data_IF_104131381148
#
_entry.id   IF_104131381148
#
_cell.length_a   1.000
_cell.length_b   1.000
_cell.length_c   1.000
_cell.angle_alpha   90.00
_cell.angle_beta   90.00
_cell.angle_gamma   90.00
#
_symmetry.space_group_name_H-M   'P 1'
#
loop_
_entity.id
_entity.type
_entity.pdbx_description
1 polymer ?
#
# COMPACT_ATOMS: atom_id res chain seq x y z
N UNK A 1 -31.16 9.29 2.38
CA UNK A 1 -30.29 10.72 2.11
C UNK A 1 -28.97 9.87 2.98
N UNK A 2 -29.23 9.58 4.28
CA UNK A 2 -27.95 9.46 4.93
C UNK A 2 -27.16 8.07 4.47
N UNK A 3 -27.36 7.36 3.70
CA UNK A 3 -26.56 6.28 3.13
C UNK A 3 -25.14 6.49 2.08
N UNK A 4 -24.36 6.81 2.03
CA UNK A 4 -22.96 7.33 1.98
C UNK A 4 -23.01 6.64 0.34
N UNK A 5 -23.70 5.56 -0.58
CA UNK A 5 -23.89 5.00 -1.70
C UNK A 5 -24.47 6.63 -2.20
N UNK A 6 -25.85 6.86 -1.83
CA UNK A 6 -26.49 7.67 -2.40
C UNK A 6 -26.33 9.48 -1.91
N UNK A 7 -25.24 9.62 -1.94
CA UNK A 7 -24.06 10.92 -1.75
C UNK A 7 -24.41 11.54 -2.87
N UNK A 8 -23.85 12.96 -3.66
CA UNK A 8 -23.70 13.95 -4.43
C UNK A 8 -22.38 13.13 -4.88
N UNK A 9 -22.23 13.00 -6.33
CA UNK A 9 -21.22 12.46 -7.17
C UNK A 9 -19.83 13.78 -6.48
N UNK A 10 -20.08 15.00 -6.65
CA UNK A 10 -19.23 15.88 -6.17
C UNK A 10 -18.55 15.38 -4.52
N UNK A 11 -19.28 15.19 -3.17
CA UNK A 11 -18.94 14.56 -2.17
C UNK A 11 -18.37 13.18 -1.69
N UNK A 12 -18.68 12.45 -2.70
CA UNK A 12 -17.98 11.00 -2.88
C UNK A 12 -16.32 11.24 -3.52
N UNK A 13 -16.37 12.17 -4.66
CA UNK A 13 -14.70 12.25 -5.05
C UNK A 13 -14.23 13.61 -4.10
N UNK A 14 -14.44 14.54 -3.64
CA UNK A 14 -13.75 14.99 -2.20
C UNK A 14 -13.02 13.98 -1.19
N UNK A 15 -14.30 13.36 -0.90
CA UNK A 15 -13.86 12.03 0.20
C UNK A 15 -12.77 11.09 -0.55
N UNK A 16 -13.30 10.83 -1.65
CA UNK A 16 -11.92 9.65 -2.45
C UNK A 16 -10.57 10.70 -2.59
N UNK A 17 -11.27 11.29 -2.98
CA UNK A 17 -9.23 12.13 -3.53
C UNK A 17 -8.83 12.71 -2.26
N UNK A 18 -9.08 12.76 -1.02
CA UNK A 18 -8.79 13.16 0.46
C UNK A 18 -8.06 12.15 0.45
N UNK A 19 -9.12 10.73 0.58
CA UNK A 19 -8.57 9.60 1.25
C UNK A 19 -7.38 9.23 0.62
N UNK A 20 -7.54 9.01 -0.85
CA UNK A 20 -5.80 8.82 -1.83
C UNK A 20 -4.79 10.30 -1.52
N UNK A 21 -5.06 11.31 -1.44
CA UNK A 21 -4.47 12.16 -1.13
C UNK A 21 -3.56 12.07 0.26
N UNK A 22 -4.28 11.80 1.14
CA UNK A 22 -3.37 11.45 2.66
C UNK A 22 -2.96 9.58 2.86
N UNK A 23 -3.17 8.64 1.90
CA UNK A 23 -2.75 7.59 1.60
C UNK A 23 -0.59 7.97 1.20
N UNK A 24 -1.08 9.15 0.08
CA UNK A 24 0.14 9.62 -0.43
C UNK A 24 0.91 10.27 0.56
N UNK A 25 0.53 11.23 1.01
CA UNK A 25 1.12 11.75 2.52
C UNK A 25 1.67 10.91 3.58
N UNK A 26 0.98 9.96 4.09
CA UNK A 26 1.36 9.41 4.94
C UNK A 26 2.38 8.28 4.90
N UNK A 27 2.21 7.64 3.60
CA UNK A 27 3.12 6.64 2.78
C UNK A 27 4.82 7.53 2.54
N UNK A 28 4.51 8.64 2.38
CA UNK A 28 6.08 9.22 2.43
C UNK A 28 7.30 8.80 3.71
N UNK A 29 6.63 8.94 4.71
CA UNK A 29 7.42 8.67 6.05
C UNK A 29 8.25 7.28 5.60
N UNK A 30 7.41 6.48 5.19
CA UNK A 30 7.87 5.15 5.58
C UNK A 30 9.13 5.22 4.62
N UNK A 31 9.78 5.60 4.03
CA UNK A 31 11.08 5.97 3.00
C UNK A 31 11.77 7.31 2.88
N UNK A 32 11.34 8.38 3.80
CA UNK A 32 12.10 9.56 3.35
C UNK A 32 12.96 9.53 4.27
N UNK A 33 13.51 8.58 4.99
CA UNK A 33 14.58 8.63 6.24
C UNK A 33 15.57 7.90 5.47
N UNK A 34 15.53 7.19 4.37
CA UNK A 34 16.15 6.36 3.74
C UNK A 34 17.60 7.51 3.13
N UNK A 35 17.27 8.41 2.81
CA UNK A 35 18.27 9.25 2.61
C UNK A 35 19.11 9.72 3.49
N UNK A 36 18.84 9.82 4.57
CA UNK A 36 19.69 10.08 5.58
C UNK A 36 20.60 9.39 6.37
N UNK A 37 20.88 7.85 5.90
CA UNK A 37 21.34 6.47 6.71
C UNK A 37 22.80 6.99 6.62
N UNK A 38 23.68 7.95 6.31
CA UNK A 38 25.39 8.35 6.83
C UNK A 38 24.95 9.27 8.13
N UNK A 39 24.18 10.08 7.97
CA UNK A 39 23.81 10.90 9.04
C UNK A 39 23.38 9.86 10.24
N UNK A 40 22.89 9.36 10.12
CA UNK A 40 21.81 8.69 11.03
C UNK A 40 22.93 8.04 12.09
N UNK A 41 23.91 7.36 11.10
CA UNK A 41 25.09 6.20 11.59
C UNK A 41 26.20 7.18 12.48
N UNK A 42 26.37 8.55 11.63
CA UNK A 42 27.03 9.26 12.03
C UNK A 42 26.67 9.82 13.76
N UNK A 43 25.22 9.98 13.99
CA UNK A 43 24.59 10.73 14.97
C UNK A 43 24.40 9.74 16.12
N UNK A 44 24.33 8.53 15.66
CA UNK A 44 24.03 7.65 16.45
C UNK A 44 25.04 6.64 17.14
N UNK A 45 26.48 6.70 16.35
CA UNK A 45 27.40 5.95 16.38
C UNK A 45 27.45 4.81 16.10
N UNK A 46 26.63 4.27 14.71
CA UNK A 46 26.33 2.85 14.47
C UNK A 46 26.82 2.79 12.98
N UNK A 47 27.76 1.19 12.77
CA UNK A 47 28.56 0.94 11.79
C UNK A 47 27.82 0.20 11.08
N UNK A 48 27.49 0.58 9.69
CA UNK A 48 26.91 -0.34 8.93
C UNK A 48 27.91 -1.83 8.15
N UNK A 49 29.06 -1.70 8.87
CA UNK A 49 30.62 -2.85 8.63
C UNK A 49 29.59 -3.89 8.36
N UNK A 50 29.22 -4.98 9.65
CA UNK A 50 28.79 -5.96 10.07
C UNK A 50 27.48 -6.36 9.42
N UNK A 51 26.41 -5.21 9.50
CA UNK A 51 25.17 -5.46 9.58
C UNK A 51 24.52 -3.75 8.95
N UNK A 52 23.42 -3.90 8.22
CA UNK A 52 23.01 -2.75 7.76
C UNK A 52 22.02 -1.93 8.60
N UNK A 53 22.52 -1.53 9.87
CA UNK A 53 21.77 -0.83 11.00
C UNK A 53 21.59 0.02 10.41
N UNK A 54 21.68 1.21 9.88
CA UNK A 54 21.00 2.69 9.72
C UNK A 54 19.69 2.07 8.54
N UNK A 55 19.13 0.52 8.55
CA UNK A 55 17.84 0.18 7.78
C UNK A 55 16.56 -0.15 8.96
N UNK A 56 17.38 -0.32 10.12
CA UNK A 56 16.22 -0.72 11.15
C UNK A 56 15.39 -0.18 11.46
N UNK A 57 15.10 1.49 10.86
CA UNK A 57 13.80 2.73 10.98
C UNK A 57 13.31 2.32 10.03
N UNK A 58 13.59 1.33 9.05
CA UNK A 58 12.46 1.82 7.69
C UNK A 58 12.02 -0.19 8.39
N UNK A 59 12.99 -1.00 8.46
CA UNK A 59 12.49 -2.40 9.20
C UNK A 59 10.78 -1.97 10.20
N UNK A 60 11.84 -1.47 11.18
CA UNK A 60 10.84 -1.15 12.28
C UNK A 60 9.06 -0.67 11.58
N UNK A 61 9.07 0.61 11.04
CA UNK A 61 8.18 1.31 10.65
C UNK A 61 7.31 0.47 9.66
N UNK A 62 7.87 -0.36 8.72
CA UNK A 62 7.36 -2.02 8.24
C UNK A 62 6.34 -2.62 9.33
N UNK A 63 7.24 -3.36 10.01
CA UNK A 63 6.67 -4.23 11.20
C UNK A 63 5.31 -3.86 11.95
N UNK A 64 5.77 -2.10 12.12
CA UNK A 64 4.36 -1.54 12.94
C UNK A 64 3.20 -1.74 11.59
N UNK A 65 3.55 -0.90 10.30
CA UNK A 65 2.52 -1.30 8.98
C UNK A 65 2.02 -2.70 8.79
N UNK A 66 2.83 -4.00 9.07
CA UNK A 66 2.29 -5.08 8.70
C UNK A 66 0.88 -5.15 10.00
N UNK A 67 1.21 -5.21 11.39
CA UNK A 67 0.78 -5.86 11.98
C UNK A 67 -0.58 -4.71 12.64
N UNK A 68 -0.23 -3.56 12.64
CA UNK A 68 -1.18 -2.63 12.89
C UNK A 68 -2.63 -2.22 12.55
N UNK A 69 -3.13 -2.53 11.05
CA UNK A 69 -3.33 -2.57 10.01
C UNK A 69 -4.75 -3.92 10.67
N UNK A 70 -4.41 -5.12 10.72
CA UNK A 70 -4.81 -6.05 11.10
C UNK A 70 -5.63 -6.10 12.00
N UNK A 71 -5.18 -5.21 13.08
CA UNK A 71 -6.12 -5.14 14.65
C UNK A 71 -7.01 -3.59 13.99
N UNK A 72 -6.76 -2.40 13.97
CA UNK A 72 -7.45 -1.40 13.89
C UNK A 72 -8.06 -1.30 13.04
N UNK A 73 -8.17 -1.69 11.46
CA UNK A 73 -9.23 -1.65 10.42
C UNK A 73 -10.62 -2.13 11.02
N UNK A 74 -10.68 -3.18 11.22
CA UNK A 74 -12.15 -3.93 11.68
C UNK A 74 -12.05 -3.23 13.08
N UNK A 75 -11.77 -2.44 13.73
CA UNK A 75 -12.02 -2.14 15.00
C UNK A 75 -12.82 -0.78 14.48
N UNK A 76 -12.02 0.38 13.04
CA UNK A 76 -12.51 1.39 12.51
C UNK A 76 -13.57 1.11 11.74
N UNK A 77 -14.46 -0.58 11.56
CA UNK A 77 -15.35 -0.40 10.79
C UNK A 77 -16.71 -0.78 11.76
N UNK A 78 -16.45 -0.82 13.14
CA UNK A 78 -17.62 -1.39 14.20
C UNK A 78 -17.18 0.69 14.71
N UNK A 79 -16.62 0.79 15.34
CA UNK A 79 -16.28 2.35 15.96
C UNK A 79 -17.03 3.72 15.14
N UNK A 80 -16.58 3.07 13.73
CA UNK A 80 -16.28 4.46 13.16
C UNK A 80 -15.04 4.44 12.38
N UNK A 81 -15.03 4.97 10.68
CA UNK A 81 -13.85 5.24 10.26
C UNK A 81 -13.50 6.81 10.46
N UNK A 82 -14.87 8.32 10.76
CA UNK A 82 -14.19 9.57 10.74
C UNK A 82 -13.08 9.37 12.02
N UNK A 83 -13.71 9.99 13.11
CA UNK A 83 -13.16 9.57 14.24
C UNK A 83 -11.86 8.63 14.66
N UNK A 84 -11.89 7.89 14.49
CA UNK A 84 -10.68 6.19 14.56
C UNK A 84 -9.82 7.00 13.77
N UNK A 85 -10.07 7.69 12.31
CA UNK A 85 -9.05 8.07 11.46
C UNK A 85 -8.38 8.85 12.13
N UNK A 86 -8.84 10.37 12.70
CA UNK A 86 -8.22 11.59 13.41
C UNK A 86 -7.44 11.27 14.43
N UNK A 87 -8.37 10.11 15.43
CA UNK A 87 -7.32 9.83 16.49
C UNK A 87 -6.48 9.56 15.74
N UNK A 88 -6.19 8.25 15.17
CA UNK A 88 -5.22 7.42 14.60
C UNK A 88 -4.11 8.60 13.91
N UNK A 89 -4.51 9.45 12.91
CA UNK A 89 -3.42 10.67 12.69
C UNK A 89 -3.07 11.67 13.31
N UNK A 90 -3.55 11.70 14.64
CA UNK A 90 -3.54 12.55 16.08
C UNK A 90 -2.48 12.03 16.61
N UNK A 91 -2.48 10.32 16.56
CA UNK A 91 -1.06 9.51 17.27
C UNK A 91 0.19 9.50 16.55
N UNK A 92 -0.31 9.84 15.21
CA UNK A 92 1.13 9.37 14.22
C UNK A 92 1.35 10.75 14.23
N UNK A 93 0.80 11.98 14.14
CA UNK A 93 1.90 13.21 14.28
C UNK A 93 2.36 13.29 15.75
N UNK A 94 1.83 12.84 16.99
CA UNK A 94 2.55 12.97 18.24
C UNK A 94 3.48 11.96 17.96
N UNK A 95 3.92 10.76 17.61
CA UNK A 95 5.02 10.06 18.17
C UNK A 95 5.94 10.51 16.64
N UNK A 96 5.62 11.32 15.40
CA UNK A 96 6.96 11.99 14.96
C UNK A 96 7.62 13.20 16.06
N UNK A 97 7.26 13.21 17.20
CA UNK A 97 8.22 14.22 18.30
C UNK A 97 9.08 13.83 18.99
N UNK A 98 9.06 12.68 19.05
CA UNK A 98 10.03 11.25 19.61
C UNK A 98 11.09 11.03 18.78
N UNK A 99 10.46 11.13 17.62
CA UNK A 99 11.50 10.45 16.20
C UNK A 99 12.57 11.79 15.93
N UNK A 100 11.92 13.07 16.02
CA UNK A 100 12.78 14.56 15.71
C UNK A 100 13.56 14.02 17.02
N UNK A 101 13.35 14.53 18.35
CA UNK A 101 13.88 14.37 19.32
C UNK A 101 14.64 13.23 19.64
N UNK A 102 14.85 12.26 18.90
CA UNK A 102 15.32 10.76 19.76
C UNK A 102 16.56 11.07 20.42
N UNK A 103 17.20 10.77 21.38
CA UNK A 103 18.34 10.97 22.20
C UNK A 103 19.26 9.91 22.21
N UNK A 104 18.43 8.52 21.43
CA UNK A 104 19.35 7.43 21.26
C UNK A 104 18.92 6.80 20.65
N UNK A 105 19.04 5.55 19.64
CA UNK A 105 18.62 4.77 18.58
C UNK A 105 17.28 4.13 18.88
N UNK A 106 17.39 3.51 20.29
CA UNK A 106 16.40 2.78 20.43
C UNK A 106 15.09 3.46 20.30
N UNK A 107 15.01 4.70 21.34
CA UNK A 107 14.05 5.45 20.96
C UNK A 107 13.24 5.91 19.51
N UNK A 108 14.46 6.22 18.54
CA UNK A 108 13.97 6.33 16.94
C UNK A 108 13.38 4.86 16.38
N UNK A 109 13.59 3.77 16.70
CA UNK A 109 13.27 2.38 16.17
C UNK A 109 11.74 2.18 17.18
N UNK A 110 11.82 2.61 18.35
CA UNK A 110 10.62 2.14 19.16
C UNK A 110 9.19 3.27 18.66
N UNK A 111 9.62 4.70 18.23
CA UNK A 111 8.57 5.32 17.85
C UNK A 111 8.15 5.00 16.24
N UNK A 112 9.20 4.49 15.54
CA UNK A 112 9.15 3.91 14.45
C UNK A 112 7.95 3.18 13.98
N UNK A 113 8.14 2.37 15.08
CA UNK A 113 7.16 1.24 14.89
C UNK A 113 5.47 1.91 15.16
N UNK A 114 5.62 2.60 16.01
CA UNK A 114 3.84 2.95 16.50
C UNK A 114 3.62 3.97 14.95
N UNK A 115 4.56 4.78 14.42
CA UNK A 115 4.26 5.91 13.07
C UNK A 115 4.07 4.73 11.99
N UNK A 116 4.71 3.70 11.91
CA UNK A 116 4.60 2.76 11.33
C UNK A 116 2.93 2.25 11.01
N UNK A 117 2.73 1.93 12.15
CA UNK A 117 1.66 0.94 12.43
C UNK A 117 0.45 2.67 12.15
N UNK A 118 0.25 3.45 12.55
CA UNK A 118 -0.15 4.64 11.93
C UNK A 118 -0.52 4.68 10.43
N UNK A 119 0.55 5.00 10.22
CA UNK A 119 0.62 5.12 8.32
C UNK A 119 0.00 3.74 7.91
N UNK A 120 0.48 2.50 8.28
CA UNK A 120 -0.37 1.40 7.44
C UNK A 120 -1.75 1.18 7.86
N UNK A 121 -2.79 1.78 8.48
CA UNK A 121 -3.88 1.49 9.56
C UNK A 121 -4.67 2.46 8.12
N UNK A 122 -3.48 3.83 8.67
CA UNK A 122 -4.18 5.38 7.53
C UNK A 122 -4.16 4.83 5.75
N UNK A 123 -3.21 4.77 5.62
CA UNK A 123 -2.89 4.21 4.22
C UNK A 123 -4.11 2.95 4.10
N UNK A 124 -3.85 2.00 4.20
CA UNK A 124 -5.29 1.02 3.77
C UNK A 124 -6.63 1.06 4.05
N UNK A 125 -6.92 2.14 5.04
CA UNK A 125 -8.42 2.18 4.92
C UNK A 125 -9.36 3.27 4.17
N UNK A 126 -8.45 3.75 3.02
CA UNK A 126 -8.83 4.29 2.26
C UNK A 126 -9.36 2.94 1.03
N UNK A 127 -9.50 1.97 1.12
CA UNK A 127 -9.76 0.93 0.34
C UNK A 127 -11.41 0.53 0.37
N UNK A 128 -11.52 0.78 1.95
CA UNK A 128 -12.72 0.39 2.64
C UNK A 128 -13.61 1.91 2.33
N UNK A 129 -13.30 2.75 3.11
CA UNK A 129 -13.82 4.46 2.25
C UNK A 129 -14.31 4.27 1.20
N UNK A 130 -13.41 3.81 0.04
CA UNK A 130 -13.71 3.96 -1.39
C UNK A 130 -14.99 2.97 -1.66
N UNK A 131 -14.87 1.65 -0.94
CA UNK A 131 -15.98 0.57 -1.23
C UNK A 131 -17.20 1.02 -0.73
N UNK A 132 -17.58 1.77 0.47
CA UNK A 132 -18.34 2.08 1.43
C UNK A 132 -19.75 3.32 0.56
N UNK A 133 -18.39 4.23 -0.12
CA UNK A 133 -19.19 5.22 -0.66
C UNK A 133 -19.52 5.37 -2.20
N UNK A 134 -18.89 4.31 -2.86
CA UNK A 134 -19.13 4.17 -4.47
C UNK A 134 -19.52 2.25 -4.31
N UNK A 135 -20.69 1.95 -5.17
CA UNK A 135 -21.30 0.85 -6.23
C UNK A 135 -19.99 0.74 -6.96
N UNK A 136 -19.98 -0.53 -7.10
CA UNK A 136 -20.12 -1.58 -8.30
C UNK A 136 -19.68 -0.62 -9.77
N UNK A 137 -19.10 -0.52 -10.36
CA UNK A 137 -18.34 0.47 -11.79
C UNK A 137 -17.46 1.06 -11.81
N UNK A 138 -17.05 1.96 -12.80
CA UNK A 138 -16.03 2.00 -13.30
C UNK A 138 -15.39 3.59 -12.14
N UNK A 139 -16.29 4.44 -11.85
CA UNK A 139 -15.46 5.22 -10.75
C UNK A 139 -15.74 4.51 -9.20
N UNK A 140 -15.86 3.69 -8.76
CA UNK A 140 -14.91 3.05 -7.77
C UNK A 140 -13.20 2.11 -8.20
N UNK A 141 -13.69 1.76 -9.55
CA UNK A 141 -12.15 0.46 -10.10
C UNK A 141 -11.47 1.77 -10.33
N UNK A 142 -11.25 2.80 -10.80
CA UNK A 142 -10.89 3.91 -10.83
C UNK A 142 -10.42 4.65 -9.54
N UNK A 143 -10.83 4.91 -8.52
CA UNK A 143 -11.05 5.41 -7.19
C UNK A 143 -9.83 3.95 -6.18
N UNK A 144 -9.92 3.14 -6.24
CA UNK A 144 -8.95 1.85 -6.35
C UNK A 144 -7.63 1.96 -6.67
N UNK A 145 -7.91 2.13 -8.23
CA UNK A 145 -6.29 2.36 -8.82
C UNK A 145 -5.33 3.96 -8.55
N UNK A 146 -6.46 4.60 -8.02
CA UNK A 146 -5.34 6.38 -7.58
C UNK A 146 -5.36 5.98 -6.41
N UNK A 147 -6.11 4.93 -5.24
CA UNK A 147 -5.65 4.75 -3.90
C UNK A 147 -4.11 4.12 -3.88
N UNK A 148 -4.21 3.49 -4.79
CA UNK A 148 -2.96 2.26 -4.86
C UNK A 148 -1.70 3.10 -5.56
N UNK A 149 -2.19 3.74 -6.43
CA UNK A 149 -1.07 4.95 -6.77
C UNK A 149 -0.62 5.97 -6.20
N UNK A 150 -1.33 6.44 -4.81
CA UNK A 150 -0.95 7.36 -4.23
C UNK A 150 -0.37 6.26 -2.85
N UNK A 151 -0.30 5.04 -2.63
CA UNK A 151 0.10 4.21 -1.94
C UNK A 151 1.93 4.34 -2.51
N UNK A 152 1.98 3.71 -3.94
CA UNK A 152 3.10 3.80 -4.39
C UNK A 152 4.26 4.65 -4.64
N UNK A 153 3.30 5.43 -4.86
CA UNK A 153 3.96 7.12 -5.35
C UNK A 153 4.36 7.68 -3.97
N UNK A 154 3.92 7.47 -2.84
CA UNK A 154 3.86 8.13 -1.63
C UNK A 154 5.29 7.09 -0.92
N UNK A 155 5.66 6.34 -1.22
CA UNK A 155 6.68 5.32 -0.95
C UNK A 155 8.09 5.86 -2.13
N UNK A 156 7.83 6.04 -3.23
CA UNK A 156 8.22 6.21 -4.13
C UNK A 156 9.17 8.11 -4.22
N UNK A 157 8.20 8.36 -3.89
CA UNK A 157 8.69 9.64 -3.49
C UNK A 157 9.00 10.12 -2.09
N UNK A 158 9.19 9.20 -0.97
CA UNK A 158 9.86 9.58 0.26
C UNK A 158 11.21 10.16 -0.02
N UNK A 159 12.26 9.31 -0.89
CA UNK A 159 13.98 9.76 -0.51
C UNK A 159 13.80 11.05 -1.33
N UNK A 160 13.08 11.65 -2.05
CA UNK A 160 13.25 12.60 -2.84
C UNK A 160 13.06 13.92 -1.65
N UNK A 161 11.74 14.06 -1.04
CA UNK A 161 11.29 14.76 0.61
C UNK A 161 12.70 14.80 1.37
N UNK A 162 13.04 13.68 1.94
CA UNK A 162 14.22 13.24 2.77
C UNK A 162 15.77 14.05 2.13
N UNK A 163 15.71 13.56 0.96
CA UNK A 163 17.07 14.56 0.18
C UNK A 163 16.99 15.90 -0.14
N UNK A 164 15.48 16.52 -0.39
CA UNK A 164 15.61 18.17 -0.28
C UNK A 164 15.54 18.72 1.07
N UNK A 165 15.19 17.64 2.30
CA UNK A 165 15.52 18.07 3.60
C UNK A 165 17.16 18.42 3.93
N UNK A 166 17.74 17.10 3.81
CA UNK A 166 18.71 16.99 3.80
C UNK A 166 19.95 17.92 3.15
N UNK A 167 19.48 18.28 2.00
CA UNK A 167 20.63 19.45 1.42
C UNK A 167 20.61 20.58 1.81
N UNK A 168 19.30 21.30 2.95
CA UNK A 168 18.92 22.40 3.85
C UNK A 168 18.86 22.01 5.49
N UNK A 169 19.35 20.87 6.17
CA UNK A 169 18.52 20.54 7.35
C UNK A 169 19.54 18.84 7.43
N UNK A 170 18.98 19.00 9.33
CA UNK A 170 19.84 17.64 9.28
C UNK A 170 18.83 16.50 9.64
N UNK A 171 18.63 15.46 9.11
CA UNK A 171 17.28 14.41 9.14
C UNK A 171 16.82 14.50 10.19
N UNK A 172 16.80 15.13 11.44
CA UNK A 172 15.87 15.26 12.26
C UNK A 172 14.78 16.49 11.72
N UNK A 173 15.10 17.08 11.02
CA UNK A 173 13.58 18.10 10.02
C UNK A 173 13.27 17.33 9.00
N UNK A 174 13.37 15.63 8.95
CA UNK A 174 12.56 14.95 8.22
C UNK A 174 11.29 14.83 8.95
N UNK A 175 11.49 14.48 9.89
CA UNK A 175 10.26 14.18 11.01
C UNK A 175 9.79 15.54 11.49
N UNK A 176 10.17 16.94 11.42
CA UNK A 176 9.64 17.92 11.92
C UNK A 176 8.84 18.55 10.84
N UNK A 177 9.18 18.33 9.25
CA UNK A 177 8.75 18.90 8.17
C UNK A 177 7.56 17.77 7.81
N UNK A 178 7.32 16.49 8.46
CA UNK A 178 6.24 15.83 8.40
C UNK A 178 5.44 16.11 9.30
N UNK A 179 5.68 16.89 10.52
CA UNK A 179 4.63 17.25 11.67
C UNK A 179 4.34 18.32 11.38
N UNK A 180 4.94 19.47 10.37
CA UNK A 180 4.12 20.66 9.51
C UNK A 180 3.24 20.02 8.98
N UNK A 181 3.58 19.53 8.36
CA UNK A 181 2.70 19.15 7.36
C UNK A 181 1.79 18.07 7.22
N UNK A 182 1.55 17.30 8.10
CA UNK A 182 0.51 16.60 8.99
C UNK A 182 -0.28 17.70 9.88
N UNK A 183 -0.07 18.45 10.72
CA UNK A 183 -0.57 19.37 10.95
C UNK A 183 -1.17 20.40 10.37
N UNK A 184 -0.95 21.09 9.64
CA UNK A 184 -1.47 22.13 8.17
C UNK A 184 -2.32 20.62 7.77
N UNK A 185 -2.69 20.03 7.56
CA UNK A 185 -3.52 18.97 6.67
C UNK A 185 -4.40 18.39 7.59
N UNK A 186 -4.89 19.03 8.83
CA UNK A 186 -5.20 18.56 10.10
C UNK A 186 -6.73 18.98 9.70
N UNK A 187 -6.67 20.14 9.89
CA UNK A 187 -8.05 20.98 9.90
C UNK A 187 -8.81 20.38 8.14
N UNK A 188 -8.21 20.31 7.30
CA UNK A 188 -8.72 19.93 5.97
C UNK A 188 -9.57 18.29 6.16
N UNK A 189 -8.84 17.31 7.31
CA UNK A 189 -9.51 16.03 7.67
C UNK A 189 -10.48 16.37 8.40
N UNK A 190 -10.72 17.22 9.47
CA UNK A 190 -11.46 17.40 10.13
C UNK A 190 -12.62 17.89 9.44
N UNK A 191 -12.66 18.90 8.90
CA UNK A 191 -13.83 19.69 7.57
C UNK A 191 -14.39 18.64 6.70
N UNK A 192 -13.27 18.04 6.16
CA UNK A 192 -13.99 17.29 4.95
C UNK A 192 -13.80 15.55 5.00
N UNK A 193 -13.49 14.88 5.96
CA UNK A 193 -13.27 13.37 6.01
C UNK A 193 -14.74 12.87 6.45
N UNK A 194 -15.95 12.89 5.93
CA UNK A 194 -17.05 12.54 6.16
C UNK A 194 -17.53 10.63 7.01
N UNK A 195 -18.56 10.38 7.69
CA UNK A 195 -18.49 9.29 8.35
C UNK A 195 -18.86 8.63 6.80
N UNK A 196 -18.23 7.57 6.96
CA UNK A 196 -18.61 6.45 5.69
C UNK A 196 -19.62 5.45 5.89
N UNK A 197 -19.53 4.40 7.04
CA UNK A 197 -19.81 3.49 7.27
C UNK A 197 -21.53 3.92 7.74
N UNK A 198 -22.30 2.78 6.91
CA UNK A 198 -23.67 2.86 7.08
C UNK A 198 -24.23 2.51 8.30
N UNK A 199 -24.06 1.31 8.99
CA UNK A 199 -24.13 0.79 10.23
C UNK A 199 -23.93 1.86 11.12
N UNK A 200 -22.89 2.60 11.03
CA UNK A 200 -22.35 3.40 12.12
C UNK A 200 -23.64 4.96 11.91
N UNK A 201 -23.99 5.21 10.59
CA UNK A 201 -24.63 6.50 10.25
C UNK A 201 -26.15 5.73 10.52
N UNK A 202 -26.55 4.96 10.94
CA UNK A 202 -28.03 4.30 11.17
C UNK A 202 -27.94 3.64 12.37
N UNK A 203 -26.65 3.63 13.35
CA UNK A 203 -26.79 3.64 14.50
C UNK A 203 -27.13 4.81 15.52
N UNK A 204 -26.54 5.76 14.73
CA UNK A 204 -26.10 7.31 15.75
C UNK A 204 -27.94 7.80 15.31
N UNK A 205 -28.68 8.19 14.49
CA UNK A 205 -29.66 7.89 13.54
C UNK A 205 -30.70 7.09 14.79
N UNK A 206 -30.80 5.95 14.54
CA UNK A 206 -31.44 5.28 15.90
C UNK A 206 -31.49 5.32 16.91
N UNK A 207 -30.41 6.08 17.33
CA UNK A 207 -30.13 6.55 19.32
C UNK A 207 -30.42 7.71 18.91
N UNK A 208 -30.80 8.47 17.83
CA UNK A 208 -31.25 9.88 17.98
C UNK A 208 -32.58 10.06 18.51
N UNK A 209 -33.04 9.15 17.29
CA UNK A 209 -34.87 8.90 17.19
C UNK A 209 -35.19 8.41 18.65
N UNK A 210 -34.43 7.51 19.45
CA UNK A 210 -34.78 7.16 20.60
C UNK A 210 -34.82 8.01 21.22
N UNK A 211 -33.65 8.86 21.47
CA UNK A 211 -33.75 10.24 22.77
C UNK A 211 -35.16 11.24 22.29
N UNK A 212 -35.19 11.64 20.65
CA UNK A 212 -36.25 12.42 20.69
C UNK A 212 -37.87 11.63 20.97
N UNK A 213 -37.85 10.95 20.58
CA UNK A 213 -39.25 9.83 20.66
C UNK A 213 -39.59 9.39 21.40
N UNK A 214 -38.77 8.47 22.47
CA UNK A 214 -38.93 7.20 23.57
C UNK A 214 -38.84 5.75 22.93
N UNK A 215 -39.35 5.89 21.74
CA UNK A 215 -39.52 4.91 20.92
C UNK A 215 -38.35 4.06 20.89
N UNK A 216 -38.46 2.33 21.11
CA UNK A 216 -37.07 1.70 21.18
C UNK A 216 -36.93 1.14 20.12
N UNK A 217 -36.33 1.89 19.28
CA UNK A 217 -36.05 1.64 18.05
C UNK A 217 -34.33 1.18 17.50
N UNK A 218 -33.72 0.30 17.18
CA UNK A 218 -32.22 -0.16 17.43
C UNK A 218 -32.30 -0.40 15.50
N UNK A 219 -30.78 -0.57 15.42
CA UNK A 219 -30.10 -0.51 14.03
C UNK A 219 -29.78 -2.43 13.73
N UNK A 220 -30.27 -2.78 12.78
CA UNK A 220 -29.33 -4.33 12.92
C UNK A 220 -28.19 -4.38 13.10
N UNK A 221 -27.39 -3.97 13.19
CA UNK A 221 -25.73 -3.81 13.79
C UNK A 221 -25.76 -3.33 15.23
N UNK A 222 -26.90 -2.95 16.10
CA UNK A 222 -26.86 -2.82 17.35
C UNK A 222 -27.66 -4.11 18.14
N UNK A 223 -28.29 -4.96 17.23
CA UNK A 223 -29.38 -6.64 17.90
C UNK A 223 -27.98 -7.46 17.24
N UNK A 224 -27.29 -7.73 16.47
CA UNK A 224 -25.91 -8.01 15.93
C UNK A 224 -24.47 -8.65 16.62
N UNK A 225 -24.58 -7.45 17.92
CA UNK A 225 -23.40 -7.46 18.70
C UNK A 225 -22.80 -8.70 19.35
N UNK A 226 -21.54 -8.51 18.45
CA UNK A 226 -20.76 -9.13 18.85
C UNK A 226 -19.56 -8.83 20.06
N UNK A 227 -19.24 -9.89 20.80
CA UNK A 227 -18.03 -9.76 21.93
C UNK A 227 -16.73 -8.93 21.17
N UNK A 228 -16.51 -7.65 21.78
CA UNK A 228 -15.20 -7.57 21.26
C UNK A 228 -13.94 -8.20 21.30
N UNK A 229 -14.02 -8.94 22.01
CA UNK A 229 -13.12 -10.76 22.12
C UNK A 229 -13.73 -11.58 20.64
N UNK A 230 -14.55 -11.91 20.39
CA UNK A 230 -14.77 -12.28 18.92
C UNK A 230 -14.93 -11.24 18.00
N UNK A 231 -14.84 -10.20 18.02
CA UNK A 231 -14.53 -8.89 16.63
C UNK A 231 -12.82 -9.38 16.58
N UNK A 232 -12.38 -9.30 17.95
CA UNK A 232 -10.98 -9.08 17.84
C UNK A 232 -10.25 -10.85 17.29
N UNK A 233 -10.72 -11.72 17.49
CA UNK A 233 -10.35 -13.32 17.44
C UNK A 233 -10.92 -13.45 15.91
N UNK A 234 -11.61 -12.95 15.33
CA UNK A 234 -12.41 -13.35 14.47
C UNK A 234 -11.47 -12.25 13.41
N UNK A 235 -11.13 -11.26 13.52
CA UNK A 235 -10.69 -9.92 12.41
C UNK A 235 -8.49 -10.68 12.58
N UNK A 236 -8.18 -11.23 13.73
CA UNK A 236 -6.55 -11.39 13.56
C UNK A 236 -6.62 -12.97 13.20
N UNK A 237 -7.59 -14.14 13.30
CA UNK A 237 -7.55 -15.46 12.97
C UNK A 237 -7.94 -15.27 11.19
N UNK A 238 -8.87 -14.53 11.10
CA UNK A 238 -9.50 -14.98 9.63
C UNK A 238 -8.49 -14.13 8.61
N UNK A 239 -7.73 -13.22 8.66
CA UNK A 239 -6.76 -12.54 7.55
C UNK A 239 -6.02 -13.91 7.31
N UNK A 240 -5.31 -13.70 8.36
CA UNK A 240 -4.32 -15.46 9.07
C UNK A 240 -4.44 -16.87 8.46
N UNK A 241 -5.64 -17.20 8.28
CA UNK A 241 -6.17 -18.28 7.32
C UNK A 241 -6.15 -18.06 6.41
N UNK A 242 -7.15 -17.07 5.52
CA UNK A 242 -7.02 -16.60 4.31
C UNK A 242 -5.86 -16.68 3.66
N UNK A 243 -4.56 -16.31 4.16
CA UNK A 243 -3.36 -16.06 4.13
C UNK A 243 -2.90 -17.42 3.60
N UNK A 244 -3.07 -18.46 4.83
CA UNK A 244 -2.57 -20.05 4.98
C UNK A 244 -3.72 -21.04 3.79
N UNK A 245 -4.48 -20.84 3.85
CA UNK A 245 -5.37 -21.47 3.43
C UNK A 245 -5.89 -21.04 1.66
N UNK A 246 -5.98 -20.02 1.27
CA UNK A 246 -6.43 -19.44 0.00
C UNK A 246 -5.53 -19.12 -0.74
N UNK A 247 -5.01 -20.20 -1.48
CA UNK A 247 -3.71 -19.79 -2.62
C UNK A 247 -3.88 -18.83 -3.37
N UNK A 248 -5.18 -18.01 -4.11
CA UNK A 248 -4.88 -16.85 -4.45
C UNK A 248 -4.46 -15.81 -3.56
N UNK A 249 -5.10 -15.72 -2.33
CA UNK A 249 -4.56 -14.87 -1.46
C UNK A 249 -3.03 -14.78 -0.73
N UNK A 250 -2.55 -16.16 -1.26
CA UNK A 250 -0.87 -16.44 -0.86
C UNK A 250 -0.28 -16.25 -2.10
N UNK A 251 -0.35 -16.74 -3.31
CA UNK A 251 0.11 -16.16 -4.05
C UNK A 251 0.13 -14.81 -4.96
N UNK A 252 -1.07 -14.21 -5.05
CA UNK A 252 -1.20 -12.34 -5.53
C UNK A 252 -0.42 -11.70 -4.14
N UNK A 253 -0.41 -12.39 -2.79
CA UNK A 253 -0.20 -11.52 -1.84
C UNK A 253 1.67 -11.63 -2.07
N UNK A 254 2.10 -12.65 -2.26
CA UNK A 254 3.93 -12.53 -2.67
C UNK A 254 4.32 -11.83 -3.94
N UNK A 255 3.28 -11.85 -5.04
CA UNK A 255 3.40 -11.03 -5.82
C UNK A 255 3.69 -9.71 -6.21
N UNK A 256 2.01 -9.41 -5.18
CA UNK A 256 2.34 -7.86 -4.86
C UNK A 256 3.54 -7.49 -3.34
N UNK A 257 3.50 -7.89 -2.92
CA UNK A 257 4.85 -8.43 -1.74
C UNK A 257 6.43 -8.28 -2.66
N UNK A 258 6.54 -9.14 -3.54
CA UNK A 258 7.96 -8.90 -4.02
C UNK A 258 7.91 -7.51 -4.84
N UNK A 259 6.44 -6.86 -5.50
CA UNK A 259 6.94 -4.81 -5.89
C UNK A 259 6.53 -4.33 -4.79
N UNK A 260 6.09 -4.42 -3.50
CA UNK A 260 6.48 -3.17 -2.23
C UNK A 260 7.86 -3.51 -1.57
N UNK A 261 7.93 -4.71 -1.75
CA UNK A 261 9.60 -5.07 -1.15
C UNK A 261 10.71 -4.13 -2.19
N UNK A 262 10.79 -4.35 -3.37
CA UNK A 262 11.25 -3.79 -4.73
C UNK A 262 11.81 -2.75 -4.17
N UNK A 263 10.18 -1.60 -4.27
CA UNK A 263 10.65 -0.50 -4.34
C UNK A 263 11.16 0.10 -2.98
N UNK A 264 10.96 -0.53 -1.88
CA UNK A 264 11.54 -0.27 -0.56
C UNK A 264 13.41 -0.29 -1.21
N UNK A 265 14.07 -1.88 -1.35
CA UNK A 265 14.95 -1.88 -1.56
C UNK A 265 15.73 -0.74 -2.81
N UNK A 266 14.97 -0.33 -3.89
CA UNK A 266 15.27 0.40 -4.62
C UNK A 266 15.42 1.63 -3.65
N UNK A 267 14.95 2.05 -2.81
CA UNK A 267 15.75 3.59 -1.76
C UNK A 267 17.42 3.13 -1.83
N UNK A 268 17.66 2.30 -1.74
CA UNK A 268 19.16 1.25 -0.86
C UNK A 268 19.68 1.12 -2.36
N UNK A 269 19.42 0.78 -3.62
CA UNK A 269 20.32 0.18 -4.52
C UNK A 269 20.54 1.20 -5.28
N UNK A 270 19.66 2.38 -5.77
CA UNK A 270 19.67 3.47 -6.22
C UNK A 270 20.61 4.38 -5.44
N UNK A 271 20.43 4.67 -4.43
CA UNK A 271 21.99 5.44 -4.18
C UNK A 271 23.18 4.80 -4.12
N UNK A 272 23.13 3.25 -3.91
CA UNK A 272 24.42 2.59 -4.60
C UNK A 272 25.15 2.54 -5.70
N UNK A 273 24.10 2.62 -6.64
CA UNK A 273 24.51 2.05 -8.04
C UNK A 273 24.78 4.01 -8.37
N UNK A 274 24.26 5.05 -7.98
CA UNK A 274 24.73 6.03 -8.56
C UNK A 274 25.35 6.65 -8.17
N UNK A 275 26.37 6.55 -6.93
CA UNK A 275 26.46 7.03 -5.77
C UNK A 275 28.38 6.24 -6.39
N UNK A 276 28.45 4.66 -6.48
CA UNK A 276 29.44 4.11 -7.15
C UNK A 276 30.02 4.67 -8.40
N UNK A 277 28.95 4.04 -9.15
CA UNK A 277 29.02 4.07 -11.01
C UNK A 277 29.21 5.94 -11.28
N UNK A 278 28.04 6.52 -10.54
CA UNK A 278 27.97 8.10 -11.59
C UNK A 278 28.70 8.86 -10.58
N UNK A 279 29.27 9.03 -9.28
CA UNK A 279 29.51 9.86 -8.27
C UNK A 279 28.65 10.76 -7.85
N UNK A 280 27.16 10.64 -7.72
CA UNK A 280 25.88 11.31 -7.75
C UNK A 280 26.17 11.51 -6.17
N UNK A 281 25.48 12.55 -5.90
CA UNK A 281 25.46 13.14 -4.10
C UNK A 281 24.08 12.34 -3.94
N UNK A 282 23.76 12.99 -2.71
CA UNK A 282 22.25 11.94 -1.98
C UNK A 282 21.60 12.76 -2.87
N UNK A 283 21.46 13.80 -2.53
CA UNK A 283 20.60 15.00 -3.60
C UNK A 283 19.61 13.97 -5.12
N UNK A 284 20.95 14.13 -5.86
CA UNK A 284 20.65 13.63 -7.38
C UNK A 284 20.44 11.94 -6.53
N UNK A 285 20.84 11.27 -6.11
CA UNK A 285 20.19 9.70 -6.27
C UNK A 285 18.82 9.86 -5.58
N UNK A 286 18.70 10.90 -4.84
CA UNK A 286 16.55 11.00 -4.08
C UNK A 286 15.84 11.16 -5.76
N UNK A 287 16.39 12.28 -6.44
CA UNK A 287 15.62 12.34 -7.39
C UNK A 287 15.04 10.98 -8.53
N UNK A 288 16.64 10.47 -8.85
CA UNK A 288 16.00 9.45 -9.41
C UNK A 288 14.75 8.53 -9.30
N UNK A 289 14.56 8.39 -7.70
CA UNK A 289 13.36 8.16 -7.83
C UNK A 289 12.20 8.37 -8.91
N UNK A 290 12.44 9.82 -8.90
CA UNK A 290 11.28 10.16 -10.24
C UNK A 290 11.07 9.16 -11.27
N UNK A 291 12.12 8.52 -11.82
CA UNK A 291 11.71 7.29 -12.46
C UNK A 291 10.56 6.60 -12.81
N UNK A 292 10.70 5.84 -11.00
CA UNK A 292 10.06 4.92 -10.26
C UNK A 292 8.40 5.47 -10.35
N UNK A 293 8.24 6.60 -9.97
CA UNK A 293 7.28 7.29 -10.14
C UNK A 293 6.78 7.49 -11.46
N UNK A 294 7.46 7.78 -12.51
CA UNK A 294 7.02 8.18 -13.64
C UNK A 294 5.93 6.79 -14.54
N UNK A 295 7.23 6.07 -13.96
CA UNK A 295 6.25 4.36 -14.48
C UNK A 295 5.53 3.84 -13.62
N UNK A 296 5.23 4.06 -12.34
CA UNK A 296 3.93 4.12 -12.01
C UNK A 296 2.70 5.02 -12.25
N UNK A 297 3.39 6.46 -12.66
CA UNK A 297 2.29 7.18 -13.37
C UNK A 297 1.51 6.53 -14.55
N UNK A 298 2.46 6.04 -15.73
CA UNK A 298 2.16 5.04 -16.81
C UNK A 298 1.42 4.26 -16.57
N UNK A 299 1.58 3.24 -15.54
CA UNK A 299 0.40 1.85 -14.59
C UNK A 299 -0.27 2.66 -14.87
N UNK A 300 -0.98 3.90 -14.17
CA UNK A 300 -1.76 4.19 -13.56
C UNK A 300 -2.91 4.59 -14.93
N UNK A 301 -2.34 5.43 -16.42
CA UNK A 301 -3.15 5.52 -17.13
C UNK A 301 -3.63 4.20 -17.57
N UNK A 302 -2.57 3.25 -17.89
CA UNK A 302 -2.88 1.75 -18.11
C UNK A 302 -4.02 1.48 -17.92
N UNK A 303 -3.76 1.24 -16.48
CA UNK A 303 -5.31 0.67 -15.67
C UNK A 303 -6.61 1.01 -16.42
N UNK A 304 -6.93 2.66 -16.51
CA UNK A 304 -7.83 2.87 -16.88
C UNK A 304 -8.68 2.10 -18.60
N UNK A 305 -7.28 1.42 -19.34
CA UNK A 305 -7.69 0.45 -20.22
C UNK A 305 -7.86 -0.75 -19.68
N UNK A 306 -7.07 -1.17 -18.40
CA UNK A 306 -7.94 -2.14 -18.22
C UNK A 306 -9.02 -2.25 -17.52
N UNK A 307 -9.51 -1.07 -17.28
CA UNK A 307 -10.80 -1.48 -16.59
C UNK A 307 -11.72 -1.47 -17.82
N UNK A 308 -11.82 -0.73 -18.87
CA UNK A 308 -12.20 -0.99 -20.19
C UNK A 308 -12.44 -2.37 -20.36
N UNK A 309 -11.32 -2.85 -20.71
CA UNK A 309 -11.18 -4.59 -21.14
C UNK A 309 -12.58 -5.05 -19.88
N UNK A 310 -11.81 -5.32 -18.70
CA UNK A 310 -12.72 -5.36 -17.38
C UNK A 310 -13.96 -5.44 -17.37
N UNK A 311 -14.84 -3.75 -17.72
CA UNK A 311 -16.32 -4.14 -17.89
C UNK A 311 -16.73 -4.44 -19.80
N UNK A 312 -15.39 -4.80 -20.52
CA UNK A 312 -15.68 -5.76 -21.90
C UNK A 312 -16.27 -6.84 -21.79
N UNK A 313 -16.05 -7.34 -20.31
CA UNK A 313 -16.15 -8.50 -20.07
C UNK A 313 -17.59 -9.28 -19.66
N UNK A 314 -18.05 -8.28 -19.56
CA UNK A 314 -19.44 -8.35 -18.92
C UNK A 314 -20.36 -9.21 -20.07
N UNK A 315 -20.04 -8.92 -21.04
CA UNK A 315 -21.24 -9.73 -21.91
C UNK A 315 -21.15 -11.05 -22.31
N UNK A 316 -19.47 -11.58 -21.97
CA UNK A 316 -19.00 -13.09 -22.05
C UNK A 316 -19.34 -13.59 -21.06
N UNK A 317 -19.69 -13.12 -19.95
CA UNK A 317 -19.27 -14.14 -19.03
C UNK A 317 -20.42 -14.89 -19.09
N UNK A 318 -20.00 -16.28 -18.90
CA UNK A 318 -21.30 -17.69 -18.58
C UNK A 318 -21.77 -17.46 -17.16
N UNK A 319 -20.83 -17.36 -16.18
CA UNK A 319 -21.03 -17.90 -15.09
C UNK A 319 -21.91 -16.48 -14.44
N UNK A 320 -22.14 -15.59 -14.63
CA UNK A 320 -23.05 -14.64 -13.92
C UNK A 320 -22.63 -13.57 -15.23
N UNK A 321 -24.46 -13.80 -15.86
CA UNK A 321 -24.42 -13.01 -16.92
C UNK A 321 -24.75 -11.58 -16.60
N UNK A 322 -24.27 -10.82 -17.47
CA UNK A 322 -23.93 -8.84 -16.93
C UNK A 322 -23.21 -8.35 -16.02
N UNK A 323 -22.40 -9.55 -15.46
CA UNK A 323 -21.39 -9.03 -14.78
C UNK A 323 -19.72 -9.50 -15.10
N UNK A 324 -18.68 -8.50 -14.92
CA UNK A 324 -17.39 -8.91 -15.56
C UNK A 324 -17.27 -10.03 -14.63
N UNK A 325 -15.80 -10.36 -15.59
CA UNK A 325 -15.23 -12.08 -15.44
C UNK A 325 -14.21 -11.42 -14.52
N UNK A 326 -13.70 -11.99 -12.95
CA UNK A 326 -12.73 -11.30 -12.51
C UNK A 326 -11.08 -11.69 -13.18
N UNK A 327 -10.96 -12.39 -13.97
CA UNK A 327 -9.88 -13.03 -14.13
C UNK A 327 -9.43 -11.70 -15.64
N UNK A 328 -10.90 -10.89 -16.16
CA UNK A 328 -10.52 -10.13 -17.00
C UNK A 328 -9.38 -9.02 -16.24
N UNK A 329 -9.11 -8.85 -14.91
CA UNK A 329 -8.81 -7.58 -14.34
C UNK A 329 -6.90 -8.19 -14.28
N UNK A 330 -6.59 -9.30 -14.78
CA UNK A 330 -5.12 -9.75 -15.01
C UNK A 330 -4.51 -9.49 -16.60
N UNK A 331 -5.47 -9.49 -17.03
CA UNK A 331 -5.23 -8.85 -18.86
C UNK A 331 -3.89 -8.24 -19.23
N UNK A 332 -3.73 -6.50 -18.70
CA UNK A 332 -2.67 -6.23 -18.70
C UNK A 332 -1.57 -5.95 -17.84
N UNK A 333 -1.85 -6.82 -16.66
CA UNK A 333 -0.83 -7.26 -15.50
C UNK A 333 0.06 -7.90 -16.12
N UNK A 334 -0.11 -8.85 -17.26
CA UNK A 334 0.55 -10.30 -17.46
C UNK A 334 1.69 -9.64 -18.32
N UNK A 335 1.40 -8.76 -19.60
CA UNK A 335 2.24 -8.03 -19.90
C UNK A 335 3.07 -6.83 -19.33
N UNK A 336 2.54 -6.35 -18.44
CA UNK A 336 3.26 -5.44 -17.82
C UNK A 336 4.07 -5.87 -16.75
N UNK A 337 3.71 -7.14 -16.13
CA UNK A 337 5.20 -8.10 -15.13
C UNK A 337 6.01 -8.07 -16.07
N UNK A 338 5.69 -9.14 -17.03
CA UNK A 338 6.56 -9.71 -17.93
C UNK A 338 8.10 -8.00 -18.61
N UNK A 339 7.22 -7.38 -19.34
CA UNK A 339 7.71 -6.38 -19.81
C UNK A 339 8.00 -5.00 -18.91
N UNK A 340 7.49 -4.75 -18.20
CA UNK A 340 7.64 -3.98 -16.80
C UNK A 340 8.59 -4.07 -15.34
N UNK A 341 7.81 -5.43 -14.78
CA UNK A 341 8.94 -5.29 -13.84
C UNK A 341 10.22 -6.48 -13.67
N UNK A 342 9.67 -7.86 -15.16
CA UNK A 342 10.97 -8.50 -15.16
C UNK A 342 12.22 -7.90 -16.12
N UNK A 343 11.28 -7.40 -17.44
CA UNK A 343 12.73 -6.96 -18.27
C UNK A 343 13.04 -5.72 -17.87
N UNK A 344 12.32 -4.51 -17.29
CA UNK A 344 12.42 -3.81 -16.24
C UNK A 344 13.49 -3.78 -15.35
N UNK A 345 13.92 -4.74 -14.48
CA UNK A 345 14.97 -5.43 -13.55
C UNK A 345 15.96 -5.32 -14.24
N UNK A 346 15.97 -6.53 -15.33
CA UNK A 346 17.35 -6.97 -16.27
C UNK A 346 17.73 -5.98 -17.27
N UNK A 347 16.84 -4.89 -17.06
CA UNK A 347 17.50 -3.67 -17.83
C UNK A 347 18.39 -2.88 -16.70
N UNK A 348 17.88 -2.64 -15.91
CA UNK A 348 18.41 -1.75 -14.30
C UNK A 348 19.62 -2.60 -14.14
N UNK A 349 19.71 -3.91 -14.26
CA UNK A 349 20.66 -4.61 -14.15
C UNK A 349 21.93 -4.63 -14.89
N UNK A 350 21.34 -4.68 -16.28
CA UNK A 350 22.46 -5.13 -16.99
C UNK A 350 23.23 -3.54 -18.01
N UNK A 351 22.41 -2.44 -17.53
CA UNK A 351 22.78 -0.83 -17.69
C UNK A 351 23.35 -0.04 -16.37
N UNK A 352 23.43 -1.08 -15.62
CA UNK A 352 24.17 -0.04 -14.09
C UNK A 352 25.77 -0.62 -14.78
N UNK A 353 26.53 0.29 -15.41
CA UNK A 353 27.88 0.34 -15.93
C UNK A 353 28.66 1.27 -15.61
N UNK A 354 29.62 1.47 -15.38
CA UNK A 354 30.41 3.24 -14.85
C UNK A 354 30.51 3.81 -16.47
N UNK A 355 30.54 2.95 -17.49
CA UNK A 355 31.14 3.62 -19.17
C UNK A 355 29.28 4.01 -19.69
N UNK A 356 27.90 3.57 -19.09
CA UNK A 356 27.32 3.73 -19.64
C UNK A 356 26.48 4.96 -18.75
N UNK A 357 25.84 5.61 -19.86
CA UNK A 357 25.32 6.82 -19.20
C UNK A 357 23.97 6.52 -18.09
N UNK A 358 23.67 7.02 -16.97
CA UNK A 358 22.89 7.15 -16.36
C UNK A 358 21.62 7.02 -16.66
N UNK A 359 21.16 7.35 -17.40
CA UNK A 359 19.68 7.42 -17.59
C UNK A 359 19.21 6.18 -18.34
N UNK A 360 20.24 5.27 -18.84
CA UNK A 360 19.99 3.76 -19.04
C UNK A 360 19.63 3.11 -18.08
N UNK A 361 20.34 2.98 -16.41
CA UNK A 361 19.44 2.42 -15.54
C UNK A 361 18.18 3.37 -15.24
N UNK A 362 18.30 4.35 -14.95
CA UNK A 362 16.94 5.29 -15.34
C UNK A 362 15.74 4.99 -15.56
N UNK A 363 15.48 4.40 -17.06
CA UNK A 363 14.69 4.18 -17.62
C UNK A 363 14.18 2.99 -17.17
N UNK A 364 15.20 1.84 -17.04
CA UNK A 364 15.01 0.65 -16.62
C UNK A 364 13.94 0.35 -15.03
N UNK A 365 14.50 1.47 -14.43
CA UNK A 365 13.46 1.69 -12.79
C UNK A 365 12.24 2.08 -13.14
N UNK A 366 11.74 2.67 -14.43
CA UNK A 366 10.66 3.88 -14.67
C UNK A 366 9.69 2.38 -15.63
N UNK A 367 10.93 1.52 -16.28
CA UNK A 367 9.61 0.00 -16.82
C UNK A 367 8.99 -0.67 -15.47
N UNK A 368 10.12 -0.67 -13.97
CA UNK A 368 9.91 -1.65 -13.18
C UNK A 368 9.05 -0.94 -12.24
N UNK A 369 8.61 0.12 -12.19
CA UNK A 369 7.39 1.79 -11.38
C UNK A 369 5.99 1.22 -12.47
N UNK A 370 6.50 1.05 -13.44
CA UNK A 370 4.74 0.57 -14.63
C UNK A 370 4.70 -0.93 -14.01
N UNK A 371 5.41 -1.89 -14.02
CA UNK A 371 5.29 -3.03 -13.77
C UNK A 371 4.29 -3.20 -12.26
N UNK A 372 5.65 -2.77 -11.44
CA UNK A 372 5.02 -3.04 -9.84
C UNK A 372 3.42 -2.18 -9.41
N UNK A 373 3.12 -1.30 -10.42
CA UNK A 373 1.59 -0.81 -10.41
C UNK A 373 0.73 -1.50 -10.98
N UNK A 374 1.36 -2.04 -11.96
CA UNK A 374 -0.33 -2.95 -12.75
C UNK A 374 -0.32 -4.21 -12.21
N UNK A 375 0.42 -4.86 -11.49
CA UNK A 375 0.51 -5.81 -10.28
C UNK A 375 -0.21 -5.61 -8.99
N UNK A 376 0.20 -4.74 -8.72
CA UNK A 376 -0.79 -4.31 -7.25
C UNK A 376 -1.76 -3.92 -7.80
N UNK A 377 -2.26 -3.17 -8.71
CA UNK A 377 -3.22 -2.55 -9.43
C UNK A 377 -4.37 -4.14 -9.25
N UNK A 378 -3.87 -4.97 -10.04
CA UNK A 378 -4.39 -6.20 -10.99
C UNK A 378 -4.79 -7.25 -9.52
N UNK A 379 -3.92 -7.30 -8.22
CA UNK A 379 -3.84 -7.87 -7.39
C UNK A 379 -4.95 -7.69 -6.29
N UNK A 380 -4.73 -6.25 -6.11
CA UNK A 380 -6.46 -5.40 -5.35
C UNK A 380 -7.31 -5.15 -6.23
N UNK A 381 -7.67 -5.49 -7.38
CA UNK A 381 -8.59 -5.22 -7.86
C UNK A 381 -9.39 -6.74 -7.88
N UNK A 382 -8.80 -7.97 -8.39
CA UNK A 382 -9.12 -9.04 -8.42
C UNK A 382 -9.45 -9.00 -6.57
N UNK A 383 -8.55 -9.42 -6.02
CA UNK A 383 -8.90 -9.78 -4.87
C UNK A 383 -10.45 -8.81 -3.69
N UNK A 384 -10.70 -7.39 -4.03
CA UNK A 384 -11.61 -6.71 -3.62
C UNK A 384 -13.47 -7.96 -4.64
N UNK A 385 -13.05 -7.63 -6.09
CA UNK A 385 -13.80 -8.40 -6.70
C UNK A 385 -14.38 -9.86 -6.33
N UNK A 386 -13.24 -11.16 -6.14
CA UNK A 386 -13.42 -12.26 -6.07
C UNK A 386 -13.89 -12.48 -4.86
N UNK A 387 -13.40 -11.83 -3.24
CA UNK A 387 -13.80 -11.92 -1.80
C UNK A 387 -14.49 -10.64 -1.11
N UNK A 388 -15.83 -10.20 -1.97
CA UNK A 388 -16.16 -9.30 -2.16
C UNK A 388 -16.76 -9.22 -0.58
N UNK A 389 -17.29 -9.94 0.10
CA UNK A 389 -17.51 -10.32 1.26
C UNK A 389 -16.23 -10.34 2.87
N UNK A 390 -15.42 -10.77 2.23
CA UNK A 390 -14.24 -11.10 2.84
C UNK A 390 -13.23 -9.91 2.59
N UNK A 391 -13.60 -8.94 1.77
CA UNK A 391 -12.19 -8.51 1.01
C UNK A 391 -11.30 -7.10 1.89
N UNK A 392 -11.90 -7.06 2.68
CA UNK A 392 -11.39 -6.19 3.95
C UNK A 392 -10.47 -7.42 4.94
N UNK A 393 -10.71 -8.13 5.07
CA UNK A 393 -9.69 -9.43 5.60
C UNK A 393 -8.39 -9.74 4.60
N UNK A 394 -8.47 -10.05 3.25
CA UNK A 394 -8.10 -10.87 2.08
C UNK A 394 -6.85 -9.28 1.70
N UNK A 395 -7.29 -8.16 1.85
CA UNK A 395 -6.41 -7.03 1.54
C UNK A 395 -5.49 -6.77 2.94
N UNK A 396 -5.72 -6.93 4.36
CA UNK A 396 -5.42 -6.66 5.66
C UNK A 396 -4.13 -8.22 5.81
N UNK A 397 -4.56 -9.36 4.84
CA UNK A 397 -3.49 -10.16 4.51
C UNK A 397 -2.44 -9.86 3.50
N UNK A 398 -2.69 -9.53 2.44
CA UNK A 398 -1.80 -9.46 1.42
C UNK A 398 -0.82 -7.88 1.84
N UNK A 399 -1.81 -6.84 2.42
CA UNK A 399 -0.84 -5.38 3.27
C UNK A 399 0.13 -6.33 4.17
N UNK A 400 -0.26 -7.42 5.15
CA UNK A 400 0.60 -8.04 5.88
C UNK A 400 2.45 -8.07 5.21
N UNK A 401 2.19 -9.12 3.80
CA UNK A 401 2.99 -9.62 2.97
C UNK A 401 3.72 -8.40 2.82
N UNK A 402 3.24 -7.55 2.41
CA UNK A 402 3.86 -6.54 1.55
C UNK A 402 4.51 -5.89 2.26
N UNK A 403 4.20 -5.56 3.96
CA UNK A 403 5.21 -4.64 4.42
C UNK A 403 5.79 -6.11 5.51
N UNK A 404 5.96 -7.21 5.49
CA UNK A 404 7.08 -8.11 6.05
C UNK A 404 7.77 -7.61 4.49
N UNK A 405 8.13 -8.13 3.40
CA UNK A 405 8.72 -8.11 2.13
C UNK A 405 9.52 -6.72 2.39
N UNK A 406 8.81 -5.56 2.55
CA UNK A 406 9.44 -4.62 2.74
C UNK A 406 10.33 -4.15 3.94
N UNK A 407 10.23 -4.74 4.99
CA UNK A 407 10.23 -4.49 6.53
C UNK A 407 11.95 -5.40 6.14
N UNK A 408 12.01 -6.70 5.65
CA UNK A 408 13.15 -7.56 5.63
C UNK A 408 14.43 -7.34 4.63
N UNK A 409 13.55 -7.25 3.38
CA UNK A 409 14.51 -7.46 2.11
C UNK A 409 15.36 -6.20 1.99
N UNK A 410 14.87 -5.01 1.84
CA UNK A 410 15.90 -4.25 1.78
C UNK A 410 17.19 -4.50 2.92
N UNK A 411 17.23 -5.02 4.08
CA UNK A 411 18.47 -6.21 4.87
C UNK A 411 19.29 -6.20 4.70
N UNK A 412 18.59 -7.61 3.07
CA UNK A 412 20.09 -7.91 1.90
C UNK A 412 20.51 -7.29 1.09
N UNK A 413 19.77 -5.34 0.83
CA UNK A 413 20.65 -5.44 -0.18
C UNK A 413 21.88 -4.39 -0.32
N UNK A 414 22.75 -4.42 0.56
CA UNK A 414 24.05 -3.77 0.91
C UNK A 414 24.57 -4.65 0.67
N UNK A 415 24.76 -6.37 1.63
CA UNK A 415 25.66 -7.35 1.10
C UNK A 415 25.37 -7.86 -0.37
N UNK A 416 23.96 -8.08 -0.92
CA UNK A 416 23.67 -8.49 -2.26
C UNK A 416 24.26 -7.63 -3.64
N UNK A 417 24.49 -6.39 -3.03
CA UNK A 417 25.38 -5.47 -4.12
C UNK A 417 26.65 -5.52 -3.96
N UNK A 418 26.81 -5.38 -2.70
CA UNK A 418 28.46 -5.39 -3.03
C UNK A 418 29.26 -6.83 -2.92
N UNK A 419 28.41 -7.63 -2.44
CA UNK A 419 29.20 -8.91 -2.82
C UNK A 419 29.43 -9.63 -4.52
N UNK A 420 27.78 -9.46 -5.08
CA UNK A 420 27.25 -10.01 -5.97
C UNK A 420 27.73 -9.49 -7.48
N UNK A 421 27.91 -7.71 -6.69
CA UNK A 421 27.90 -7.06 -7.86
C UNK A 421 26.49 -6.61 -8.44
N UNK A 422 26.40 -5.29 -8.77
CA UNK A 422 24.87 -4.74 -9.46
C UNK A 422 24.18 -4.99 -10.27
N UNK A 423 24.87 -6.02 -11.37
CA UNK A 423 24.38 -6.66 -12.31
C UNK A 423 23.39 -8.33 -11.35
N UNK A 424 24.30 -9.03 -11.22
CA UNK A 424 23.83 -10.00 -10.42
C UNK A 424 22.65 -9.69 -9.61
N UNK A 425 23.39 -8.37 -8.45
CA UNK A 425 22.18 -8.47 -7.39
C UNK A 425 20.81 -7.72 -8.07
N UNK A 426 20.62 -7.00 -9.10
CA UNK A 426 19.24 -6.71 -9.52
C UNK A 426 18.69 -7.97 -10.77
N UNK A 427 19.54 -8.87 -11.31
CA UNK A 427 19.30 -9.98 -12.14
C UNK A 427 18.83 -10.83 -11.16
N UNK A 428 18.85 -11.63 -10.17
CA UNK A 428 18.34 -12.45 -8.82
C UNK A 428 16.74 -11.92 -8.65
N UNK A 429 16.81 -10.79 -8.29
CA UNK A 429 15.58 -9.72 -8.45
C UNK A 429 14.52 -9.36 -10.06
N UNK A 430 15.51 -9.86 -10.83
CA UNK A 430 14.45 -10.24 -12.58
C UNK A 430 14.38 -11.22 -12.50
N UNK A 431 15.19 -12.29 -11.82
CA UNK A 431 14.62 -14.05 -12.00
C UNK A 431 13.07 -14.21 -11.28
N UNK A 432 13.23 -13.29 -10.07
CA UNK A 432 12.20 -14.03 -9.09
C UNK A 432 11.24 -13.31 -9.56
N UNK A 433 11.03 -12.11 -10.19
CA UNK A 433 10.06 -11.29 -11.26
C UNK A 433 9.75 -12.16 -11.87
N UNK A 434 10.66 -12.48 -13.00
CA UNK A 434 10.20 -13.62 -13.90
C UNK A 434 9.22 -14.63 -13.37
N UNK A 435 9.40 -15.20 -12.44
CA UNK A 435 8.84 -16.53 -11.52
C UNK A 435 7.37 -16.15 -11.06
N UNK A 436 7.38 -15.18 -10.36
CA UNK A 436 5.96 -14.26 -10.04
C UNK A 436 5.27 -13.71 -11.07
N UNK A 437 6.12 -13.52 -12.58
CA UNK A 437 5.19 -13.64 -13.49
C UNK A 437 3.92 -14.27 -14.31
N UNK A 438 4.43 -14.85 -13.73
CA UNK A 438 4.05 -16.20 -14.20
C UNK A 438 2.41 -16.52 -13.32
N UNK A 439 2.05 -16.08 -12.27
CA UNK A 439 1.44 -16.31 -11.46
C UNK A 439 0.01 -15.80 -12.38
N UNK A 440 -0.38 -14.61 -12.88
CA UNK A 440 -1.36 -14.23 -13.52
C UNK A 440 -1.63 -15.18 -14.89
N UNK A 441 -0.47 -15.93 -15.54
CA UNK A 441 -0.80 -16.83 -16.13
C UNK A 441 -1.87 -18.17 -15.72
N UNK A 442 -1.49 -18.56 -14.85
CA UNK A 442 -1.74 -19.70 -14.28
C UNK A 442 -3.58 -19.59 -13.48
N UNK A 443 -3.88 -18.34 -13.30
CA UNK A 443 -4.75 -17.91 -12.81
C UNK A 443 -5.74 -17.30 -14.28
N UNK A 444 -5.16 -17.05 -15.14
CA UNK A 444 -6.01 -16.61 -16.26
C UNK A 444 -6.58 -17.63 -16.64
N UNK A 445 -5.81 -18.91 -16.66
CA UNK A 445 -5.97 -20.58 -17.48
C UNK A 445 -6.85 -21.32 -16.42
N UNK A 446 -6.51 -21.24 -15.30
CA UNK A 446 -7.44 -22.04 -14.29
C UNK A 446 -8.15 -21.29 -13.15
N UNK A 447 -8.84 -20.38 -13.54
CA UNK A 447 -8.92 -18.66 -12.01
C UNK A 447 -10.66 -19.97 -11.80
N UNK A 448 -11.16 -20.18 -12.87
CA UNK A 448 -12.08 -20.95 -12.75
C UNK A 448 -12.76 -22.44 -11.64
N UNK A 449 -11.64 -23.29 -12.36
CA UNK A 449 -11.22 -23.98 -11.09
C UNK A 449 -10.59 -23.52 -9.74
N UNK A 450 -9.65 -22.61 -9.80
CA UNK A 450 -9.48 -22.47 -8.67
C UNK A 450 -10.21 -22.18 -7.65
N UNK A 451 -11.20 -20.69 -7.71
CA UNK A 451 -12.72 -20.55 -7.62
C UNK A 451 -13.55 -21.19 -6.90
N UNK A 452 -13.97 -22.49 -7.97
CA UNK A 452 -14.72 -22.66 -7.36
C UNK A 452 -14.05 -24.34 -6.31
N UNK A 453 -12.71 -24.12 -5.90
CA UNK A 453 -11.98 -24.44 -4.46
C UNK A 453 -11.88 -24.02 -3.61
N UNK A 454 -12.22 -22.36 -4.04
CA UNK A 454 -12.66 -22.13 -2.67
C UNK A 454 -13.39 -22.06 -1.63
N UNK A 455 -13.28 -22.20 -0.29
CA UNK A 455 -14.50 -21.86 0.72
C UNK A 455 -15.39 -20.29 0.82
N UNK A 456 -14.22 -19.36 0.85
CA UNK A 456 -14.19 -18.02 1.09
C UNK A 456 -14.85 -17.26 -0.03
N UNK A 457 -14.78 -17.75 -1.38
CA UNK A 457 -15.15 -17.09 -2.75
C UNK A 457 -16.55 -17.72 -2.54
N UNK A 458 -16.31 -19.21 -2.10
CA UNK A 458 -17.98 -19.61 -2.98
C UNK A 458 -19.08 -18.74 -1.78
N UNK A 459 -19.06 -18.54 -0.48
CA UNK A 459 -19.48 -17.82 0.44
C UNK A 459 -20.00 -16.52 0.05
N UNK A 460 -18.56 -15.76 -0.50
CA UNK A 460 -19.14 -14.55 -0.89
C UNK A 460 -20.28 -14.47 -2.20
N UNK A 461 -20.48 -15.45 -3.16
CA UNK A 461 -21.48 -15.46 -4.06
C UNK A 461 -22.43 -15.58 -3.63
N UNK A 462 -22.79 -16.13 -2.70
CA UNK A 462 -24.63 -16.90 -2.32
C UNK A 462 -25.43 -16.53 -1.64
N UNK A 463 -24.58 -14.90 -1.24
CA UNK A 463 -25.73 -14.04 -0.63
C UNK A 463 -26.03 -12.90 -1.46
N UNK A 464 -25.45 -12.77 -2.99
CA UNK A 464 -26.16 -12.02 -3.82
C UNK A 464 -26.95 -12.28 -4.89
N UNK A 465 -27.75 -13.59 -4.35
CA UNK A 465 -28.37 -14.55 -5.18
C UNK A 465 -30.08 -14.45 -4.50
#
# INVERSE_FOLDING_TARGET
MDNPFNWSRIKKWRVTLLACFMTFVVQLNGTAMTSAAMQLNASFRVSDEHFPHSYWPVLSWNLGGATAPMLALPLMENFGVRWSYLLIYALLILFHLPQALAPNFAVLIAARVVTGGCSGVLANITSAIVSDIWRDGRNKSFAISLWIWGLLAGLSIGPIFGSVILRCASWRWIFHAQMIMYGSLTPLLLLSLDEVRPDVILTRRARRIRKETRRLIFSASEKSRTSLSNILKETLVRPSKMLITEPVVLSFGLWSAFCVGTAFMFTQSIAQVYTELYKWTFFGTGIVQVAVVAGELVGLLVSIYQDELYFASAPKNTERPGKPIPEARLYLSIPGSFFGLTAGLFWYAWTSYAELHWILPTIGLGFVGFGMFTVTSAVTGYILDSYAKYAASAIAGVAFLENTFAAFLPLATHSMYSKLGFNWASSILGFAALVLSFIPLVLQSYGRKIRESSEFIKEAGYEEA
#
